data_IF_419736582282
#
_entry.id   IF_419736582282
#
_cell.length_a   1.000
_cell.length_b   1.000
_cell.length_c   1.000
_cell.angle_alpha   90.00
_cell.angle_beta   90.00
_cell.angle_gamma   90.00
#
_symmetry.space_group_name_H-M   'P 1'
#
loop_
_entity.id
_entity.type
_entity.pdbx_description
1 polymer ?
#
# COMPACT_ATOMS: atom_id res chain seq x y z
N UNK A 1 -21.82 7.57 -28.31
CA UNK A 1 -20.34 6.38 -28.32
C UNK A 1 -20.83 5.20 -27.68
N UNK A 2 -20.70 4.32 -28.78
CA UNK A 2 -20.93 2.49 -28.18
C UNK A 2 -20.87 2.07 -27.11
N UNK A 3 -21.57 2.35 -26.21
CA UNK A 3 -21.31 1.69 -24.52
C UNK A 3 -19.95 0.79 -24.41
N UNK A 4 -20.08 -0.14 -25.01
CA UNK A 4 -19.30 -1.32 -25.73
C UNK A 4 -17.44 -0.97 -25.71
N UNK A 5 -17.57 0.09 -26.83
CA UNK A 5 -16.73 0.95 -27.07
C UNK A 5 -15.84 1.96 -26.08
N UNK A 6 -16.75 2.48 -25.19
CA UNK A 6 -15.98 3.49 -24.55
C UNK A 6 -15.76 2.64 -23.18
N UNK A 7 -16.61 1.52 -22.91
CA UNK A 7 -16.09 0.31 -21.68
C UNK A 7 -14.71 -0.03 -22.02
N UNK A 8 -14.58 -0.49 -23.25
CA UNK A 8 -13.13 -0.47 -24.36
C UNK A 8 -12.33 0.25 -24.08
N UNK A 9 -12.20 1.54 -24.29
CA UNK A 9 -11.08 2.26 -24.35
C UNK A 9 -11.03 3.06 -22.96
N UNK A 10 -12.13 2.40 -21.96
CA UNK A 10 -11.72 3.13 -20.39
C UNK A 10 -10.60 1.90 -19.73
N UNK A 11 -11.30 0.75 -20.55
CA UNK A 11 -9.86 -0.77 -19.75
C UNK A 11 -8.71 -0.35 -20.45
N UNK A 12 -8.19 0.20 -21.77
CA UNK A 12 -7.04 0.67 -22.00
C UNK A 12 -6.21 1.60 -21.43
N UNK A 13 -7.27 2.49 -20.87
CA UNK A 13 -7.00 3.84 -20.06
C UNK A 13 -6.66 3.37 -18.90
N UNK A 14 -7.24 2.48 -18.02
CA UNK A 14 -6.96 2.03 -16.61
C UNK A 14 -5.65 0.69 -16.65
N UNK A 15 -5.20 0.06 -17.90
CA UNK A 15 -4.19 -0.51 -17.76
C UNK A 15 -2.90 0.59 -18.18
N UNK A 16 -2.90 1.49 -18.67
CA UNK A 16 -1.73 2.46 -19.18
C UNK A 16 -1.82 3.19 -18.13
N UNK A 17 -2.44 3.74 -17.22
CA UNK A 17 -2.09 4.60 -16.11
C UNK A 17 -1.95 3.74 -14.73
N UNK A 18 -2.44 2.27 -14.21
CA UNK A 18 -2.26 1.60 -13.24
C UNK A 18 -0.51 1.16 -13.54
N UNK A 19 0.11 0.77 -15.16
CA UNK A 19 1.05 0.17 -15.55
C UNK A 19 2.19 1.01 -15.31
N UNK A 20 1.87 2.38 -15.79
CA UNK A 20 2.76 3.76 -15.37
C UNK A 20 3.06 3.88 -13.95
N UNK A 21 1.76 4.26 -13.27
CA UNK A 21 1.81 4.14 -11.47
C UNK A 21 3.05 3.27 -11.20
N UNK A 22 2.87 2.29 -11.76
CA UNK A 22 3.66 0.82 -10.89
C UNK A 22 5.21 1.16 -11.54
N UNK A 23 5.14 1.50 -12.21
CA UNK A 23 6.71 1.69 -13.31
C UNK A 23 7.09 3.17 -12.56
N UNK A 24 6.68 3.92 -12.00
CA UNK A 24 7.04 5.17 -11.74
C UNK A 24 8.45 5.18 -10.65
N UNK A 25 8.13 4.12 -9.77
CA UNK A 25 9.37 3.78 -8.55
C UNK A 25 10.93 2.95 -8.99
N UNK A 26 10.37 2.28 -9.80
CA UNK A 26 11.57 1.26 -10.75
C UNK A 26 12.44 2.24 -12.09
N UNK A 27 11.38 3.35 -12.65
CA UNK A 27 12.34 4.18 -13.54
C UNK A 27 12.92 4.72 -12.58
N UNK A 28 12.84 5.69 -11.54
CA UNK A 28 13.71 6.63 -10.93
C UNK A 28 14.58 5.93 -10.06
N UNK A 29 14.51 4.69 -9.47
CA UNK A 29 15.42 4.11 -9.06
C UNK A 29 16.38 3.40 -10.02
N UNK A 30 16.48 3.24 -11.33
CA UNK A 30 17.59 2.79 -12.65
C UNK A 30 18.09 4.30 -12.66
N UNK A 31 17.40 5.40 -12.73
CA UNK A 31 18.15 6.61 -12.91
C UNK A 31 19.33 6.82 -11.90
N UNK A 32 18.86 6.29 -10.65
CA UNK A 32 19.36 6.41 -9.56
C UNK A 32 20.94 5.87 -9.04
N UNK A 33 20.94 4.80 -10.00
CA UNK A 33 22.11 3.99 -10.44
C UNK A 33 23.57 4.54 -10.95
N UNK A 34 23.03 5.71 -11.53
CA UNK A 34 24.31 6.23 -12.54
C UNK A 34 25.07 6.87 -11.89
N UNK A 35 24.72 7.90 -10.66
CA UNK A 35 25.20 9.18 -10.08
C UNK A 35 25.03 9.19 -8.57
N UNK A 36 26.84 8.99 -7.90
CA UNK A 36 26.69 9.19 -6.75
C UNK A 36 26.03 9.44 -5.78
N UNK A 37 26.05 8.99 -4.37
CA UNK A 37 25.63 9.56 -2.75
C UNK A 37 23.94 10.52 -2.81
N UNK A 38 24.53 11.39 -3.69
CA UNK A 38 23.49 12.89 -3.50
C UNK A 38 22.68 12.69 -4.04
N UNK A 39 22.58 11.91 -5.08
CA UNK A 39 21.16 11.73 -5.83
C UNK A 39 20.34 10.74 -5.24
N UNK A 40 21.20 9.64 -4.80
CA UNK A 40 20.27 8.71 -3.83
C UNK A 40 19.52 9.36 -2.49
N UNK A 41 20.21 10.01 -1.97
CA UNK A 41 19.40 10.71 -1.06
C UNK A 41 18.14 12.23 -1.36
N UNK A 42 18.00 12.77 -2.21
CA UNK A 42 16.95 13.18 -2.91
C UNK A 42 15.97 12.59 -3.51
N UNK A 43 16.52 11.40 -3.98
CA UNK A 43 15.72 10.64 -4.76
C UNK A 43 14.61 9.83 -3.89
N UNK A 44 14.91 9.49 -2.20
CA UNK A 44 14.73 9.03 -1.26
C UNK A 44 13.87 10.14 -0.74
N UNK A 45 14.34 11.43 -0.26
CA UNK A 45 12.97 12.41 -0.50
C UNK A 45 11.93 12.68 -1.08
N UNK A 46 12.18 12.60 -2.53
CA UNK A 46 11.04 12.49 -3.65
C UNK A 46 10.06 11.34 -2.97
N UNK A 47 10.51 10.42 -2.97
CA UNK A 47 9.42 9.36 -2.65
C UNK A 47 8.78 8.96 -1.66
N UNK A 48 9.68 9.44 -0.31
CA UNK A 48 8.96 9.79 0.64
C UNK A 48 7.50 10.99 0.75
N UNK A 49 8.12 12.08 -0.12
CA UNK A 49 6.96 13.14 -0.37
C UNK A 49 5.98 12.44 -1.28
N UNK A 50 5.90 11.49 -2.12
CA UNK A 50 5.24 10.89 -2.80
C UNK A 50 4.34 10.09 -2.10
N UNK A 51 4.73 8.68 -1.13
CA UNK A 51 4.37 8.30 0.00
C UNK A 51 3.00 9.27 0.32
N UNK A 52 3.80 10.54 1.22
CA UNK A 52 2.79 11.14 1.55
C UNK A 52 1.82 11.83 1.01
N UNK A 53 2.04 12.62 -0.13
CA UNK A 53 0.94 12.57 -1.29
C UNK A 53 -0.36 12.05 -1.16
N UNK A 54 0.59 10.55 -1.23
CA UNK A 54 -0.10 9.45 -1.94
C UNK A 54 -1.51 8.78 -0.55
N UNK A 55 -1.08 9.06 1.00
CA UNK A 55 -1.59 9.00 1.85
C UNK A 55 -2.85 10.06 1.75
N UNK A 56 -2.32 11.43 1.43
CA UNK A 56 -3.46 12.13 1.73
C UNK A 56 -4.57 11.96 1.02
N UNK A 57 -4.03 11.72 -0.85
CA UNK A 57 -5.20 11.39 -1.38
C UNK A 57 -5.81 10.28 -1.22
N UNK A 58 -5.07 9.19 -1.02
CA UNK A 58 -6.27 8.01 -0.17
C UNK A 58 -7.19 8.15 0.67
N UNK A 59 -6.74 8.83 1.90
CA UNK A 59 -7.74 9.67 3.08
C UNK A 59 -8.37 10.47 2.19
N UNK A 60 -8.40 11.40 1.61
CA UNK A 60 -9.31 12.10 1.12
C UNK A 60 -10.33 11.49 -0.15
N UNK A 61 -9.97 10.56 -1.02
CA UNK A 61 -11.28 9.77 -1.63
C UNK A 61 -11.58 8.75 -0.73
N UNK A 62 -11.45 7.99 0.42
CA UNK A 62 -11.95 7.52 1.80
C UNK A 62 -12.99 8.76 1.89
N UNK A 63 -12.54 9.96 2.72
CA UNK A 63 -13.77 10.86 3.26
C UNK A 63 -14.69 11.63 2.39
N UNK A 64 -14.28 11.60 0.97
CA UNK A 64 -15.08 12.72 0.12
C UNK A 64 -15.86 11.88 -0.80
N UNK A 65 -14.98 10.58 -1.11
CA UNK A 65 -15.71 10.04 -2.32
C UNK A 65 -16.49 8.87 -1.94
N UNK A 66 -15.64 7.65 -0.88
CA UNK A 66 -15.91 6.27 -0.89
C UNK A 66 -17.32 6.08 -0.27
N UNK A 67 -16.67 6.92 1.22
CA UNK A 67 -17.45 6.90 2.41
C UNK A 67 -19.05 7.23 2.37
N UNK A 68 -19.04 8.62 1.66
CA UNK A 68 -20.24 9.73 1.32
C UNK A 68 -21.20 8.98 0.31
N UNK A 69 -20.76 8.28 -0.59
CA UNK A 69 -21.12 7.13 -1.68
C UNK A 69 -21.62 6.06 -1.25
N UNK A 70 -21.47 5.73 -0.61
CA UNK A 70 -21.58 4.06 0.43
C UNK A 70 -22.69 4.64 1.38
N UNK A 71 -22.69 5.24 1.55
CA UNK A 71 -23.76 5.22 2.83
C UNK A 71 -24.83 5.95 1.96
N UNK A 72 -25.04 6.68 1.10
CA UNK A 72 -26.11 7.65 -0.07
C UNK A 72 -26.46 6.07 -0.65
N UNK A 73 -25.76 4.85 -1.42
CA UNK A 73 -26.13 3.86 -2.18
C UNK A 73 -26.97 2.90 -1.08
N UNK A 74 -26.36 2.74 0.31
CA UNK A 74 -26.99 1.82 1.21
C UNK A 74 -28.15 2.05 1.79
N UNK A 75 -28.48 3.71 2.34
CA UNK A 75 -29.67 4.46 2.65
C UNK A 75 -30.93 4.70 1.86
N UNK A 76 -30.32 4.66 0.13
CA UNK A 76 -31.44 5.38 -0.66
C UNK A 76 -32.02 4.05 -1.36
N UNK A 77 -31.57 2.91 -1.12
CA UNK A 77 -32.15 1.39 -1.94
C UNK A 77 -32.97 0.94 -0.72
N UNK A 78 -34.45 0.61 -1.08
CA UNK A 78 -35.25 -0.26 -0.09
C UNK A 78 -34.70 -1.59 -0.18
N UNK A 79 -34.37 -2.13 -1.38
CA UNK A 79 -33.80 -3.64 -1.65
C UNK A 79 -32.53 -4.03 -0.47
N UNK A 80 -32.11 -3.01 -0.27
CA UNK A 80 -31.00 -3.00 0.39
C UNK A 80 -31.06 -3.50 1.95
N UNK A 81 -31.39 -4.53 2.35
CA UNK A 81 -31.93 -4.78 3.57
C UNK A 81 -30.48 -5.28 4.23
N UNK A 82 -29.73 -4.30 4.88
CA UNK A 82 -28.71 -5.05 6.20
C UNK A 82 -29.41 -5.40 7.61
N UNK A 83 -29.25 -6.07 7.98
CA UNK A 83 -29.56 -7.06 9.03
C UNK A 83 -31.14 -6.70 9.45
N UNK A 84 -32.20 -6.74 8.03
CA UNK A 84 -33.52 -6.23 8.43
C UNK A 84 -33.87 -5.21 8.98
N UNK A 85 -32.95 -4.40 8.68
CA UNK A 85 -33.24 -2.60 9.29
C UNK A 85 -33.77 -1.75 7.99
N UNK A 86 -34.61 -1.54 7.89
CA UNK A 86 -35.28 -0.95 6.77
C UNK A 86 -35.14 0.73 7.00
N UNK A 87 -34.29 1.63 8.17
CA UNK A 87 -34.32 2.45 8.82
C UNK A 87 -32.80 3.29 8.08
N UNK A 88 -33.08 4.27 7.69
CA UNK A 88 -31.79 4.48 6.63
C UNK A 88 -30.85 4.92 8.05
N UNK A 89 -30.99 5.48 9.03
CA UNK A 89 -30.01 6.18 10.28
C UNK A 89 -29.47 4.56 10.40
N UNK A 90 -30.07 3.60 10.94
CA UNK A 90 -29.60 2.44 11.00
C UNK A 90 -28.44 1.68 10.12
N UNK A 91 -28.76 1.49 8.72
CA UNK A 91 -28.27 1.53 7.49
C UNK A 91 -27.09 1.99 7.59
N UNK A 92 -26.52 3.69 7.81
CA UNK A 92 -25.58 4.22 7.78
C UNK A 92 -24.57 3.55 9.01
N UNK A 93 -25.20 3.17 10.25
CA UNK A 93 -24.55 2.97 11.68
C UNK A 93 -24.17 1.64 11.18
N UNK A 94 -24.58 0.22 10.51
CA UNK A 94 -23.76 -0.56 10.25
C UNK A 94 -22.98 -0.41 9.03
N UNK A 95 -22.82 0.85 7.59
CA UNK A 95 -21.81 0.71 7.05
C UNK A 95 -20.30 1.27 8.14
N UNK A 96 -20.79 2.04 9.07
CA UNK A 96 -19.75 2.57 9.99
C UNK A 96 -19.28 1.50 10.57
N UNK A 97 -20.03 0.58 10.96
CA UNK A 97 -19.22 -0.94 12.09
C UNK A 97 -18.52 -1.88 10.79
N UNK A 98 -19.04 -1.49 9.28
CA UNK A 98 -18.48 -2.10 8.52
C UNK A 98 -16.81 -1.81 7.81
N UNK A 99 -17.15 -0.59 8.31
CA UNK A 99 -15.59 0.37 8.14
C UNK A 99 -14.84 -0.29 9.12
N UNK A 100 -15.00 -0.13 10.11
CA UNK A 100 -14.66 -0.20 11.58
C UNK A 100 -14.15 -1.79 11.49
N UNK A 101 -14.99 -2.47 10.69
CA UNK A 101 -14.59 -4.23 10.89
C UNK A 101 -13.33 -4.43 9.92
N UNK A 102 -13.37 -3.38 8.56
CA UNK A 102 -12.12 -3.52 7.93
C UNK A 102 -10.47 -2.81 8.38
N UNK A 103 -10.74 -1.72 9.33
CA UNK A 103 -9.97 -1.05 9.85
C UNK A 103 -9.48 -1.85 10.71
N UNK A 104 -10.29 -2.71 11.71
CA UNK A 104 -9.63 -3.68 13.01
C UNK A 104 -9.28 -5.00 12.18
N UNK A 105 -9.44 -5.12 11.35
CA UNK A 105 -9.32 -7.16 10.11
C UNK A 105 -7.76 -6.26 9.42
N UNK A 106 -7.43 -4.58 9.10
CA UNK A 106 -6.52 -4.67 8.62
C UNK A 106 -4.92 -4.00 9.96
N UNK A 107 -5.69 -3.64 10.85
CA UNK A 107 -4.78 -3.63 12.06
C UNK A 107 -4.56 -4.85 12.95
N UNK A 108 -4.93 -5.73 12.61
CA UNK A 108 -4.85 -7.19 13.17
C UNK A 108 -3.95 -8.34 12.40
N UNK A 109 -4.17 -7.75 11.02
CA UNK A 109 -3.55 -8.39 10.22
C UNK A 109 -2.16 -7.60 9.82
N UNK A 110 -1.94 -6.25 10.64
CA UNK A 110 -0.56 -5.75 10.34
C UNK A 110 0.27 -6.04 11.35
N UNK A 111 -0.40 -5.77 12.75
CA UNK A 111 0.35 -5.52 13.62
C UNK A 111 -0.08 -6.55 14.86
N UNK A 112 -0.96 -7.60 14.56
CA UNK A 112 -1.29 -9.01 15.35
C UNK A 112 -1.34 -9.95 15.21
N UNK A 113 -1.70 -10.67 13.90
CA UNK A 113 -0.81 -11.99 13.52
C UNK A 113 0.36 -11.85 12.98
N UNK A 114 1.14 -10.84 12.45
CA UNK A 114 2.69 -11.14 12.26
C UNK A 114 3.34 -12.08 13.91
N UNK A 115 3.55 -13.45 13.72
CA UNK A 115 4.24 -13.74 14.75
C UNK A 115 6.00 -13.22 14.53
N UNK A 116 6.52 -13.01 15.91
CA UNK A 116 8.04 -12.84 15.87
C UNK A 116 8.60 -13.96 15.36
N UNK A 117 8.23 -14.31 13.94
CA UNK A 117 9.68 -15.33 13.75
C UNK A 117 10.68 -14.40 13.36
N UNK A 118 11.88 -14.58 14.33
CA UNK A 118 13.47 -13.56 14.23
C UNK A 118 13.21 -12.55 13.49
N UNK A 119 12.78 -11.79 13.74
CA UNK A 119 13.73 -9.98 13.67
C UNK A 119 14.66 -10.38 15.04
N UNK A 120 15.45 -11.31 14.78
CA UNK A 120 17.15 -11.48 15.20
C UNK A 120 17.66 -10.22 14.09
N UNK A 121 18.33 -9.79 14.38
CA UNK A 121 19.42 -8.78 13.35
C UNK A 121 18.51 -7.53 12.39
N UNK A 122 17.59 -7.17 12.52
CA UNK A 122 17.36 -5.49 12.09
C UNK A 122 18.26 -4.92 13.19
N UNK A 123 19.55 -5.01 12.07
CA UNK A 123 20.43 -4.09 12.53
C UNK A 123 20.09 -2.45 12.64
N UNK A 124 19.83 -1.93 13.68
CA UNK A 124 19.82 -0.12 13.68
C UNK A 124 20.73 0.30 14.10
N UNK A 125 21.82 0.20 13.05
CA UNK A 125 23.76 0.46 13.10
C UNK A 125 23.90 0.45 11.59
N UNK A 126 23.96 1.60 11.18
CA UNK A 126 25.40 1.93 10.15
C UNK A 126 25.34 1.52 8.68
N UNK A 127 24.87 1.60 7.78
CA UNK A 127 25.43 1.33 6.00
C UNK A 127 26.83 1.71 6.67
N UNK A 128 27.81 0.33 6.36
CA UNK A 128 29.13 0.04 6.11
C UNK A 128 28.87 -0.41 4.59
N UNK A 129 29.09 0.25 3.84
CA UNK A 129 29.89 0.19 2.54
C UNK A 129 31.53 -0.69 2.52
N UNK A 130 30.94 -1.88 2.31
CA UNK A 130 32.21 -2.76 1.59
C UNK A 130 32.66 -2.15 0.69
N UNK A 131 33.84 -1.25 0.77
CA UNK A 131 34.97 -1.13 -0.01
C UNK A 131 36.30 -1.64 0.14
N UNK A 132 36.17 -2.17 -0.77
CA UNK A 132 37.46 -3.18 -0.99
C UNK A 132 38.84 -2.63 -1.25
N UNK A 133 39.73 -2.56 0.28
CA UNK A 133 40.81 -2.73 -0.14
C UNK A 133 41.98 -3.30 0.51
N UNK A 134 42.87 -4.15 0.25
CA UNK A 134 43.54 -4.69 0.71
C UNK A 134 44.56 -3.98 1.82
N UNK A 135 44.56 -3.78 2.73
CA UNK A 135 46.00 -3.78 3.62
C UNK A 135 46.20 -4.63 4.85
N UNK A 136 46.82 -5.88 4.41
CA UNK A 136 47.79 -6.70 5.45
C UNK A 136 48.34 -5.73 6.82
N UNK A 137 48.24 -5.85 7.82
CA UNK A 137 48.68 -5.26 8.72
C UNK A 137 48.98 -6.34 10.22
N UNK A 138 50.70 -6.45 9.73
CA UNK A 138 51.52 -7.51 10.37
C UNK A 138 51.14 -7.31 12.32
N UNK A 139 51.25 -8.10 13.20
CA UNK A 139 51.71 -8.19 14.36
C UNK A 139 53.04 -8.28 14.48
N UNK A 140 53.48 -7.13 14.92
CA UNK A 140 54.78 -6.89 15.54
C UNK A 140 55.00 -6.58 17.12
N UNK A 141 54.86 -7.71 17.67
CA UNK A 141 54.87 -7.71 19.37
C UNK A 141 56.33 -7.19 20.12
N UNK A 142 56.85 -5.69 20.79
CA UNK A 142 57.72 -4.82 21.60
C UNK A 142 57.25 -5.22 22.60
N UNK A 143 58.29 -5.68 23.35
CA UNK A 143 58.22 -5.75 25.17
C UNK A 143 59.06 -4.87 25.78
N UNK A 144 59.04 -4.45 26.76
CA UNK A 144 59.66 -3.89 28.28
C UNK A 144 59.45 -2.54 28.06
N UNK A 145 59.12 -1.75 29.56
CA UNK A 145 59.41 -2.01 30.91
C UNK A 145 58.64 -0.90 31.73
N UNK A 146 58.70 -1.60 33.07
CA UNK A 146 57.54 -1.05 34.35
C UNK A 146 57.92 0.30 34.96
N UNK A 147 56.74 0.63 35.66
CA UNK A 147 55.91 0.22 36.70
C UNK A 147 54.96 1.49 37.49
N UNK A 148 53.67 0.82 37.85
CA UNK A 148 52.74 1.72 38.69
C UNK A 148 51.65 2.31 38.63
N UNK A 149 50.69 2.04 38.78
CA UNK A 149 49.98 1.33 39.85
C UNK A 149 48.52 0.75 39.88
N UNK A 150 48.11 -0.43 40.52
CA UNK A 150 47.11 -0.68 41.12
C UNK A 150 45.91 -1.25 40.24
N UNK A 151 45.06 -2.27 40.62
CA UNK A 151 44.46 -3.02 41.17
C UNK A 151 42.69 -3.05 39.83
N UNK A 152 42.50 -4.52 39.41
CA UNK A 152 42.05 -5.80 39.67
C UNK A 152 42.11 -6.17 38.26
N UNK A 153 42.48 -7.71 38.83
CA UNK A 153 42.37 -9.62 37.45
C UNK A 153 40.84 -9.54 37.80
N UNK A 154 40.06 -10.30 36.78
CA UNK A 154 39.78 -11.33 36.85
C UNK A 154 39.30 -11.81 34.81
N UNK A 155 40.23 -12.93 34.86
CA UNK A 155 39.96 -14.02 33.24
C UNK A 155 38.39 -14.28 33.38
N UNK A 156 38.28 -14.59 32.18
CA UNK A 156 38.11 -16.21 32.04
C UNK A 156 37.63 -16.13 30.03
N UNK A 157 38.53 -17.38 29.62
CA UNK A 157 38.63 -17.86 27.92
C UNK A 157 37.28 -17.85 27.39
N UNK A 158 37.46 -17.81 26.08
CA UNK A 158 36.76 -18.96 25.18
C UNK A 158 36.25 -19.87 25.38
N UNK A 159 35.19 -20.26 25.06
CA UNK A 159 35.02 -21.00 24.46
C UNK A 159 34.18 -21.65 23.18
N UNK A 160 34.81 -22.30 21.72
CA UNK A 160 34.46 -22.38 20.83
C UNK A 160 32.93 -23.39 20.75
N UNK A 161 31.97 -23.11 20.21
CA UNK A 161 30.91 -24.17 20.17
C UNK A 161 30.91 -23.79 18.58
N UNK A 162 31.43 -25.32 18.19
CA UNK A 162 30.53 -26.30 16.80
C UNK A 162 28.93 -26.47 17.28
N UNK A 163 28.11 -26.62 16.35
CA UNK A 163 27.05 -26.94 16.14
C UNK A 163 26.87 -27.58 14.69
N UNK A 164 27.34 -29.18 14.20
CA UNK A 164 26.85 -29.81 13.25
C UNK A 164 25.87 -30.87 13.64
N UNK A 165 25.04 -30.97 11.97
CA UNK A 165 24.09 -31.76 11.88
C UNK A 165 22.81 -31.92 12.75
N UNK A 166 21.50 -32.27 11.72
CA UNK A 166 21.18 -33.13 11.07
C UNK A 166 19.68 -32.64 11.16
N UNK A 167 18.99 -33.08 9.53
CA UNK A 167 17.44 -32.95 10.14
C UNK A 167 16.85 -32.97 8.47
N UNK A 168 16.49 -33.71 7.55
CA UNK A 168 16.17 -33.79 6.36
C UNK A 168 14.36 -33.95 5.78
N UNK A 169 13.70 -33.37 6.51
CA UNK A 169 12.44 -33.50 6.93
C UNK A 169 11.69 -32.29 6.51
N UNK A 170 12.40 -30.83 6.12
CA UNK A 170 11.84 -29.54 6.70
C UNK A 170 11.21 -29.01 5.01
N UNK A 171 11.04 -29.68 3.83
CA UNK A 171 10.62 -29.22 2.48
C UNK A 171 9.57 -28.37 2.44
N UNK A 172 8.67 -28.89 3.08
CA UNK A 172 6.85 -28.78 3.35
C UNK A 172 6.62 -27.88 4.27
N UNK A 173 7.11 -27.70 5.13
CA UNK A 173 7.03 -26.88 6.63
C UNK A 173 7.83 -25.29 6.53
N UNK A 174 8.99 -25.44 5.69
CA UNK A 174 9.75 -24.25 5.10
C UNK A 174 8.71 -23.59 4.17
N UNK A 175 7.83 -24.35 3.26
CA UNK A 175 7.12 -24.03 2.42
C UNK A 175 5.85 -22.96 2.80
N UNK A 176 5.53 -23.66 4.17
CA UNK A 176 4.07 -23.44 4.31
C UNK A 176 4.54 -21.76 5.46
N UNK A 177 5.48 -21.69 5.99
CA UNK A 177 5.97 -20.90 6.87
C UNK A 177 6.72 -20.04 6.26
N UNK A 178 7.03 -19.90 4.88
CA UNK A 178 7.79 -19.09 3.84
C UNK A 178 6.54 -18.15 3.40
N UNK A 179 5.81 -18.82 3.53
CA UNK A 179 3.87 -18.75 2.79
C UNK A 179 3.29 -17.42 4.10
N UNK A 180 3.29 -18.01 5.31
CA UNK A 180 2.85 -17.26 6.19
C UNK A 180 3.45 -15.71 6.38
N UNK A 181 5.06 -16.19 6.48
CA UNK A 181 5.53 -14.95 6.34
C UNK A 181 5.16 -14.04 5.69
N UNK A 182 5.69 -14.28 4.52
CA UNK A 182 4.73 -13.64 3.06
C UNK A 182 3.41 -13.08 3.65
N UNK A 183 2.42 -13.82 4.29
CA UNK A 183 1.18 -13.37 4.11
C UNK A 183 1.05 -11.78 5.14
N UNK A 184 2.39 -12.44 6.71
CA UNK A 184 2.43 -11.13 7.02
C UNK A 184 2.86 -9.97 6.95
N UNK A 185 3.60 -9.78 5.48
CA UNK A 185 4.10 -8.79 5.00
C UNK A 185 3.01 -7.61 4.70
N UNK A 186 3.22 -6.22 5.61
CA UNK A 186 2.02 -5.33 5.49
C UNK A 186 1.91 -4.84 3.71
N UNK A 187 3.55 -5.03 3.30
CA UNK A 187 2.98 -5.01 1.43
C UNK A 187 2.11 -6.18 0.76
N UNK A 188 2.07 -6.96 0.88
CA UNK A 188 1.15 -8.23 0.83
C UNK A 188 -0.22 -7.72 0.39
N UNK A 189 -0.83 -7.41 2.03
CA UNK A 189 -1.62 -7.08 2.52
C UNK A 189 -2.40 -5.65 1.86
N UNK A 190 -1.36 -4.65 1.85
CA UNK A 190 -1.92 -2.91 1.27
C UNK A 190 -2.39 -3.82 -0.39
N UNK A 191 -1.32 -4.50 -1.16
CA UNK A 191 -1.76 -4.99 -2.81
C UNK A 191 -3.01 -5.55 -2.64
N UNK A 192 -3.40 -6.33 -1.98
CA UNK A 192 -4.63 -7.33 -2.42
C UNK A 192 -5.60 -6.23 -1.94
N UNK A 193 -5.61 -5.40 -1.00
CA UNK A 193 -6.88 -4.03 -0.50
C UNK A 193 -7.01 -3.42 -1.13
N UNK A 194 -5.71 -2.93 -1.95
CA UNK A 194 -5.63 -1.74 -3.22
C UNK A 194 -6.10 -2.63 -4.63
N UNK A 195 -6.18 -3.71 -4.27
CA UNK A 195 -6.51 -4.63 -5.58
C UNK A 195 -7.94 -4.85 -5.67
N UNK A 196 -8.35 -5.59 -4.30
CA UNK A 196 -10.01 -5.21 -4.36
C UNK A 196 -10.99 -4.10 -4.61
N UNK A 197 -10.61 -3.14 -4.05
CA UNK A 197 -10.62 -2.02 -4.39
C UNK A 197 -10.91 -1.46 -5.50
N UNK A 198 -9.33 -1.42 -6.22
CA UNK A 198 -9.71 -1.27 -7.88
C UNK A 198 -10.85 -1.84 -8.53
N UNK A 199 -11.23 -3.07 -8.12
CA UNK A 199 -12.23 -3.82 -8.40
C UNK A 199 -13.15 -4.02 -8.84
N UNK A 200 -13.71 -3.31 -7.47
CA UNK A 200 -14.71 -2.39 -7.31
C UNK A 200 -15.05 -0.90 -7.87
N UNK A 201 -14.33 -0.25 -8.04
CA UNK A 201 -14.33 0.97 -8.89
C UNK A 201 -14.59 0.79 -10.76
N UNK A 202 -13.47 -0.95 -10.74
CA UNK A 202 -13.85 -1.34 -11.89
C UNK A 202 -15.34 -1.89 -12.42
N UNK A 203 -15.86 -1.82 -11.91
CA UNK A 203 -16.90 -2.41 -11.88
C UNK A 203 -18.28 -1.64 -11.39
N UNK A 204 -18.15 -0.35 -10.48
CA UNK A 204 -18.65 0.55 -11.08
C UNK A 204 -18.72 1.56 -12.40
N UNK A 205 -17.52 1.43 -13.21
CA UNK A 205 -17.64 1.90 -14.27
C UNK A 205 -18.27 0.60 -15.16
N UNK A 206 -17.92 -0.87 -14.93
CA UNK A 206 -18.92 -1.68 -15.89
C UNK A 206 -19.98 -1.81 -15.73
N UNK A 207 -21.19 -1.56 -14.71
CA UNK A 207 -22.40 -1.74 -14.29
C UNK A 207 -22.77 -0.41 -14.84
N UNK A 208 -22.11 1.01 -15.17
CA UNK A 208 -22.89 1.92 -15.99
C UNK A 208 -23.85 1.93 -17.40
N UNK A 209 -24.49 2.33 -17.85
CA UNK A 209 -25.52 2.35 -18.85
C UNK A 209 -24.90 3.98 -19.94
N UNK A 210 -24.83 4.74 -19.02
CA UNK A 210 -24.26 6.02 -19.88
C UNK A 210 -22.91 5.73 -20.10
N UNK A 211 -22.67 6.39 -21.39
CA UNK A 211 -21.17 6.50 -21.64
C UNK A 211 -20.36 7.69 -21.09
N UNK A 212 -21.33 8.71 -21.30
CA UNK A 212 -20.68 10.22 -20.66
C UNK A 212 -20.11 10.11 -19.31
N UNK A 213 -21.37 8.66 -18.25
CA UNK A 213 -20.99 8.95 -17.16
C UNK A 213 -20.11 7.89 -17.30
N UNK A 214 -19.77 6.82 -18.16
CA UNK A 214 -18.16 6.21 -18.08
C UNK A 214 -16.93 6.41 -17.96
N UNK A 215 -17.04 7.84 -19.02
CA UNK A 215 -15.83 8.87 -19.12
C UNK A 215 -15.81 9.75 -17.92
N UNK A 216 -16.60 10.21 -17.24
CA UNK A 216 -16.45 10.75 -16.04
C UNK A 216 -16.10 10.07 -14.91
N UNK A 217 -16.82 8.73 -14.68
CA UNK A 217 -16.55 8.05 -13.51
C UNK A 217 -15.20 7.40 -13.81
N UNK A 218 -14.57 7.25 -15.12
CA UNK A 218 -13.11 6.74 -15.37
C UNK A 218 -12.44 8.14 -15.17
N UNK A 219 -12.47 9.06 -15.79
CA UNK A 219 -11.30 10.24 -15.55
C UNK A 219 -11.31 10.39 -13.78
N UNK A 220 -12.32 10.39 -12.89
CA UNK A 220 -12.36 10.51 -11.59
C UNK A 220 -11.04 9.54 -10.75
N UNK A 221 -11.21 8.11 -11.65
CA UNK A 221 -10.79 6.97 -11.31
C UNK A 221 -9.50 7.07 -11.44
N UNK A 222 -8.70 7.57 -13.01
CA UNK A 222 -7.68 7.80 -13.57
C UNK A 222 -6.93 8.86 -12.52
N UNK A 223 -7.50 9.92 -11.87
CA UNK A 223 -6.78 11.38 -11.24
C UNK A 223 -5.97 10.50 -10.14
N UNK A 224 -6.04 9.54 -9.99
CA UNK A 224 -5.79 8.65 -8.42
C UNK A 224 -5.02 7.46 -8.73
N UNK A 225 -5.40 6.68 -9.74
CA UNK A 225 -5.36 5.26 -10.30
C UNK A 225 -3.26 4.99 -10.44
N UNK A 226 -2.96 5.88 -10.82
CA UNK A 226 -1.22 6.24 -10.80
C UNK A 226 -0.35 6.46 -9.30
N UNK A 227 -1.41 7.11 -8.38
CA UNK A 227 -0.77 7.28 -6.90
C UNK A 227 -0.89 5.67 -6.59
N UNK A 228 -2.12 4.85 -6.41
CA UNK A 228 -2.32 4.21 -6.09
C UNK A 228 -0.87 3.41 -6.47
N UNK A 229 -1.00 3.00 -7.84
CA UNK A 229 0.28 2.35 -8.72
C UNK A 229 1.87 2.32 -8.12
N UNK A 230 2.49 3.58 -7.75
CA UNK A 230 3.43 4.35 -7.14
C UNK A 230 3.37 2.99 -5.70
N UNK A 231 2.32 3.50 -4.50
CA UNK A 231 2.23 2.99 -3.60
C UNK A 231 2.32 1.61 -3.54
N UNK A 232 1.76 0.77 -4.22
CA UNK A 232 1.84 -0.24 -4.08
C UNK A 232 3.27 -1.24 -4.73
N UNK A 233 3.94 0.00 -5.62
CA UNK A 233 5.28 -0.34 -6.15
C UNK A 233 6.14 -0.46 -5.21
N UNK A 234 5.81 1.04 -4.59
CA UNK A 234 6.98 1.43 -3.01
C UNK A 234 7.19 0.22 -2.24
N UNK A 235 5.63 0.18 -1.59
CA UNK A 235 5.78 -1.42 -0.72
C UNK A 235 6.09 -2.74 -1.12
N UNK A 236 6.18 -2.59 -2.04
CA UNK A 236 6.88 -3.90 -2.51
C UNK A 236 8.14 -3.91 -2.59
N UNK A 237 8.76 -3.04 -3.04
CA UNK A 237 10.45 -2.61 -3.32
C UNK A 237 10.67 -2.42 -1.67
N UNK A 238 10.48 -2.10 -1.37
CA UNK A 238 10.84 -1.76 0.59
C UNK A 238 10.98 -3.52 1.09
N UNK A 239 10.20 -4.51 0.98
CA UNK A 239 10.20 -5.84 1.32
C UNK A 239 11.58 -6.65 0.65
N UNK A 240 11.85 -7.56 0.95
CA UNK A 240 12.74 -8.80 0.53
C UNK A 240 11.57 -9.94 0.04
N UNK A 241 11.15 -9.70 -0.95
CA UNK A 241 9.85 -10.02 -1.50
C UNK A 241 10.63 -11.01 -2.43
N UNK A 242 10.69 -11.67 -3.25
CA UNK A 242 11.08 -12.50 -4.72
C UNK A 242 10.40 -11.92 -5.75
N UNK A 243 11.36 -11.47 -6.78
CA UNK A 243 10.90 -10.67 -8.16
C UNK A 243 9.89 -11.26 -8.45
N UNK A 244 9.54 -12.51 -8.81
CA UNK A 244 8.32 -12.95 -9.42
C UNK A 244 7.38 -12.90 -8.36
N UNK A 245 7.33 -12.75 -6.90
CA UNK A 245 6.03 -12.41 -6.21
C UNK A 245 5.71 -11.24 -6.47
N UNK A 246 6.64 -10.16 -6.31
CA UNK A 246 6.61 -8.64 -6.87
C UNK A 246 6.02 -8.77 -8.13
N UNK A 247 6.33 -9.10 -9.11
CA UNK A 247 5.31 -9.22 -10.71
C UNK A 247 4.17 -9.34 -10.34
N UNK A 248 3.84 -10.76 -9.50
CA UNK A 248 2.39 -11.26 -9.72
C UNK A 248 1.40 -10.43 -8.80
N UNK A 249 1.87 -9.96 -7.47
CA UNK A 249 1.41 -8.59 -6.82
C UNK A 249 0.78 -7.53 -7.34
N UNK A 250 1.78 -6.50 -8.43
CA UNK A 250 1.79 -6.22 -9.62
C UNK A 250 0.64 -6.23 -10.47
N UNK A 251 0.79 -7.59 -11.21
CA UNK A 251 -0.05 -7.71 -12.13
C UNK A 251 -1.36 -7.93 -11.93
N UNK A 252 -1.77 -8.60 -10.71
CA UNK A 252 -3.23 -8.64 -9.77
C UNK A 252 -4.01 -7.39 -9.31
N UNK A 253 -2.84 -6.32 -9.08
CA UNK A 253 -3.08 -4.94 -9.14
C UNK A 253 -3.98 -4.19 -10.12
N UNK A 254 -2.62 -4.16 -11.24
CA UNK A 254 -3.57 -3.69 -12.76
C UNK A 254 -4.46 -4.45 -13.38
N UNK A 255 -4.76 -5.86 -13.30
CA UNK A 255 -5.59 -6.28 -13.98
C UNK A 255 -6.56 -6.15 -13.08
N UNK A 256 -6.94 -5.73 -12.01
CA UNK A 256 -8.01 -5.44 -11.35
C UNK A 256 -9.04 -5.18 -11.39
N UNK A 257 -9.10 -3.66 -11.94
CA UNK A 257 -9.97 -2.38 -12.78
C UNK A 257 -10.19 -2.84 -14.08
N UNK A 258 -9.85 -3.44 -14.91
CA UNK A 258 -10.09 -4.37 -16.40
C UNK A 258 -11.48 -5.62 -15.72
N UNK A 259 -10.49 -5.86 -15.06
CA UNK A 259 -11.44 -7.48 -14.73
C UNK A 259 -12.82 -6.77 -13.53
N UNK A 260 -12.50 -5.94 -12.91
CA UNK A 260 -13.89 -5.29 -12.36
C UNK A 260 -15.12 -4.48 -13.33
N UNK A 261 -14.31 -4.02 -14.58
CA UNK A 261 -15.28 -3.49 -15.26
C UNK A 261 -15.74 -4.30 -16.35
N UNK A 262 -15.04 -5.60 -16.62
CA UNK A 262 -15.70 -6.77 -17.50
C UNK A 262 -16.85 -7.82 -16.13
N UNK A 263 -16.75 -8.02 -14.99
CA UNK A 263 -17.25 -8.44 -14.30
C UNK A 263 -18.48 -7.29 -13.97
N UNK A 264 -18.61 -6.46 -13.74
CA UNK A 264 -19.56 -4.97 -13.90
C UNK A 264 -20.46 -4.75 -14.83
N UNK A 265 -20.08 -5.17 -16.08
CA UNK A 265 -21.11 -5.38 -17.31
C UNK A 265 -21.72 -6.47 -17.62
N UNK A 266 -21.15 -7.84 -16.45
CA UNK A 266 -22.09 -9.57 -16.97
C UNK A 266 -22.90 -9.07 -15.93
N UNK A 267 -22.65 -8.29 -14.32
CA UNK A 267 -23.22 -8.86 -13.14
C UNK A 267 -24.69 -7.44 -12.89
N UNK A 268 -25.19 -7.02 -14.36
CA UNK A 268 -26.10 -5.96 -14.52
C UNK A 268 -27.22 -5.69 -13.74
N UNK A 269 -27.64 -6.84 -12.66
CA UNK A 269 -28.64 -6.98 -11.83
C UNK A 269 -28.28 -7.18 -10.20
N UNK A 270 -27.30 -8.29 -9.95
CA UNK A 270 -26.99 -9.14 -8.57
C UNK A 270 -25.91 -9.02 -7.66
N UNK A 271 -26.37 -8.38 -7.36
CA UNK A 271 -24.75 -8.02 -5.77
C UNK A 271 -25.22 -6.43 -5.47
N UNK A 272 -25.52 -5.28 -5.29
CA UNK A 272 -25.50 -4.46 -4.83
C UNK A 272 -25.72 -4.34 -3.35
N UNK A 273 -25.70 -5.32 -2.89
CA UNK A 273 -25.82 -5.60 -0.90
C UNK A 273 -23.99 -6.06 -0.96
N UNK A 274 -24.10 -6.73 -1.25
CA UNK A 274 -21.99 -7.33 -1.13
C UNK A 274 -21.42 -6.38 -2.18
N UNK A 275 -21.77 -5.85 -3.12
CA UNK A 275 -21.11 -4.58 -3.16
C UNK A 275 -20.60 -3.48 -2.07
N UNK A 276 -21.54 -3.11 -2.06
CA UNK A 276 -21.94 -2.35 -0.40
C UNK A 276 -20.92 -2.80 0.50
N UNK A 277 -21.30 -3.95 0.80
CA UNK A 277 -20.71 -4.53 2.40
C UNK A 277 -19.40 -4.45 2.04
N UNK A 278 -18.86 -5.10 0.60
CA UNK A 278 -17.25 -4.89 0.48
C UNK A 278 -16.85 -3.67 0.07
N UNK A 279 -17.35 -2.71 -0.21
CA UNK A 279 -17.03 -1.32 -0.32
C UNK A 279 -16.47 -0.91 0.96
N UNK A 280 -17.97 -1.21 2.01
CA UNK A 280 -17.70 -0.53 3.24
C UNK A 280 -16.16 -1.07 4.25
N UNK A 281 -15.87 -2.54 3.80
CA UNK A 281 -14.95 -3.01 4.60
C UNK A 281 -13.60 -2.89 3.58
N UNK A 282 -13.63 -2.29 2.65
CA UNK A 282 -12.81 -1.89 1.73
C UNK A 282 -12.02 -0.34 2.02
N UNK A 283 -13.38 0.34 2.34
CA UNK A 283 -13.43 1.85 3.23
C UNK A 283 -12.07 1.92 4.67
N UNK A 284 -12.56 0.86 5.38
CA UNK A 284 -11.67 0.57 6.64
C UNK A 284 -10.23 0.47 6.35
N UNK A 285 -10.27 -0.72 5.00
CA UNK A 285 -8.74 -0.80 4.83
C UNK A 285 -8.19 0.38 4.54
N UNK A 286 -8.63 0.74 3.57
CA UNK A 286 -7.65 1.82 3.20
C UNK A 286 -7.34 2.87 4.08
N UNK A 287 -8.88 3.46 4.75
CA UNK A 287 -8.06 4.44 5.66
C UNK A 287 -7.00 3.81 6.64
N UNK A 288 -7.09 3.02 6.82
CA UNK A 288 -6.17 2.32 7.63
C UNK A 288 -4.55 2.26 7.21
N UNK A 289 -4.57 1.90 6.23
CA UNK A 289 -3.40 2.06 5.15
C UNK A 289 -3.08 3.36 4.92
N UNK A 290 -3.79 4.62 4.59
CA UNK A 290 -3.59 6.13 4.05
C UNK A 290 -2.99 5.92 5.55
N UNK A 291 -3.77 6.25 7.24
CA UNK A 291 -2.86 6.53 8.38
C UNK A 291 -1.86 5.94 8.53
N UNK A 292 -1.50 4.63 8.13
CA UNK A 292 0.22 3.99 8.40
C UNK A 292 1.15 4.91 7.42
N UNK A 293 0.82 4.97 6.26
CA UNK A 293 1.89 4.95 5.35
C UNK A 293 2.07 6.39 5.64
N UNK A 294 1.07 7.47 6.05
CA UNK A 294 1.15 8.61 6.36
C UNK A 294 2.60 8.81 8.04
N UNK A 295 1.67 8.33 8.84
CA UNK A 295 2.83 7.98 10.12
C UNK A 295 4.04 7.34 10.16
N UNK A 296 4.14 6.57 9.26
CA UNK A 296 5.34 5.85 8.91
C UNK A 296 6.46 6.87 8.17
N UNK A 297 5.77 7.67 7.32
CA UNK A 297 6.69 8.22 6.69
C UNK A 297 6.85 9.83 7.24
N UNK A 298 6.10 9.93 8.61
CA UNK A 298 6.23 11.52 9.47
C UNK A 298 6.76 10.99 10.93
N UNK A 299 7.45 9.38 11.41
CA UNK A 299 8.09 9.33 12.75
C UNK A 299 9.53 9.25 11.98
N UNK A 300 9.69 8.96 10.70
CA UNK A 300 11.17 9.49 10.36
C UNK A 300 11.98 10.03 10.87
N UNK A 301 13.37 9.75 11.32
CA UNK A 301 14.51 10.95 12.08
C UNK A 301 14.78 12.16 10.70
N UNK A 302 13.65 12.96 11.00
CA UNK A 302 14.17 14.13 9.67
C UNK A 302 14.03 15.39 10.22
N UNK A 303 14.91 16.51 9.17
CA UNK A 303 14.97 17.98 10.11
C UNK A 303 13.62 18.32 9.50
N UNK A 304 13.39 19.59 11.03
CA UNK A 304 12.36 20.13 10.74
C UNK A 304 11.37 20.53 9.30
N UNK A 305 12.24 21.13 8.09
CA UNK A 305 12.10 21.45 7.06
C UNK A 305 11.64 20.67 6.14
N UNK A 306 12.42 19.06 5.90
CA UNK A 306 11.00 17.70 5.57
C UNK A 306 10.06 17.50 5.85
N UNK A 307 10.16 17.56 7.38
CA UNK A 307 8.37 16.88 7.73
C UNK A 307 7.28 18.34 7.75
N UNK A 308 7.77 19.61 7.72
CA UNK A 308 6.76 20.49 7.32
C UNK A 308 6.49 20.20 5.72
N UNK A 309 7.47 19.73 4.77
CA UNK A 309 6.98 19.44 3.19
C UNK A 309 6.33 18.29 3.16
N UNK A 310 6.81 17.23 3.53
CA UNK A 310 5.84 15.96 3.63
C UNK A 310 4.14 16.40 4.21
N UNK A 311 3.94 17.39 5.26
CA UNK A 311 2.86 17.79 6.00
C UNK A 311 2.25 18.64 4.43
N UNK A 312 3.19 19.02 3.82
CA UNK A 312 2.56 20.31 2.90
C UNK A 312 2.14 19.72 1.43
N UNK A 313 2.66 18.05 1.53
CA UNK A 313 2.53 17.67 0.18
C UNK A 313 1.21 16.54 0.62
N UNK A 314 0.82 16.39 2.05
CA UNK A 314 -0.03 15.59 2.24
C UNK A 314 -1.56 16.36 2.25
N UNK A 315 -1.35 17.88 2.70
CA UNK A 315 -2.26 18.85 2.68
C UNK A 315 -2.90 19.31 1.18
N UNK A 316 -1.82 19.32 0.56
CA UNK A 316 -1.68 20.02 -1.08
C UNK A 316 -2.80 18.37 -1.61
N UNK A 317 -1.73 16.96 -1.58
CA UNK A 317 -2.70 16.50 -2.26
C UNK A 317 -4.65 16.67 -1.71
N UNK A 318 -5.07 16.39 -0.40
CA UNK A 318 -6.28 16.49 -0.31
C UNK A 318 -6.85 17.67 -0.75
N UNK A 319 -6.40 19.02 -0.79
CA UNK A 319 -7.13 19.94 -1.57
C UNK A 319 -7.28 19.60 -2.90
N UNK A 320 -6.21 19.19 -3.75
CA UNK A 320 -6.26 18.79 -4.96
C UNK A 320 -7.08 17.31 -5.09
N UNK A 321 -7.52 16.34 -4.61
CA UNK A 321 -8.70 15.55 -4.49
C UNK A 321 -9.79 15.65 -4.28
N UNK A 322 -10.14 16.69 -3.45
CA UNK A 322 -11.67 17.20 -2.87
C UNK A 322 -11.74 18.21 -4.21
N UNK A 323 -11.00 19.05 -4.83
CA UNK A 323 -11.46 19.97 -5.86
C UNK A 323 -11.54 18.93 -7.37
N UNK A 324 -11.15 17.85 -7.33
CA UNK A 324 -11.47 16.99 -8.45
C UNK A 324 -12.45 16.44 -8.02
N UNK A 325 -13.31 15.87 -6.48
CA UNK A 325 -14.13 15.55 -6.33
C UNK A 325 -15.72 15.82 -6.46
N UNK A 326 -15.21 17.64 -6.25
CA UNK A 326 -15.84 18.70 -6.45
C UNK A 326 -16.65 19.11 -7.87
N UNK A 327 -15.46 19.18 -8.56
CA UNK A 327 -15.73 19.19 -10.02
C UNK A 327 -16.47 18.50 -10.99
N UNK A 328 -16.13 17.26 -10.64
CA UNK A 328 -16.63 15.95 -11.22
C UNK A 328 -18.15 16.33 -11.13
N UNK A 329 -19.03 16.02 -9.40
CA UNK A 329 -19.99 16.36 -9.00
C UNK A 329 -21.09 17.36 -9.55
N UNK A 330 -19.89 18.63 -9.97
CA UNK A 330 -21.16 19.54 -10.93
C UNK A 330 -21.20 18.82 -12.46
N UNK A 331 -20.29 18.63 -12.98
CA UNK A 331 -20.27 17.97 -14.01
C UNK A 331 -21.71 16.77 -14.86
N UNK A 332 -21.49 16.21 -13.80
CA UNK A 332 -22.41 15.01 -13.55
C UNK A 332 -23.57 15.45 -13.01
N UNK A 333 -24.93 16.40 -12.77
CA UNK A 333 -25.80 16.62 -12.08
C UNK A 333 -26.71 15.32 -12.31
N UNK A 334 -27.00 14.51 -11.14
CA UNK A 334 -28.00 13.55 -11.53
C UNK A 334 -28.21 12.68 -12.62
N UNK A 335 -28.06 11.82 -12.36
CA UNK A 335 -28.59 9.88 -12.56
C UNK A 335 -28.34 9.15 -11.31
N UNK A 336 -28.32 9.56 -10.17
CA UNK A 336 -28.24 8.79 -8.53
C UNK A 336 -29.58 7.87 -8.55
N UNK A 337 -30.31 7.51 -9.71
CA UNK A 337 -31.39 7.10 -9.25
C UNK A 337 -31.84 6.21 -10.42
N UNK A 338 -31.52 5.11 -10.68
CA UNK A 338 -32.11 3.66 -11.00
C UNK A 338 -31.31 2.54 -10.03
#
# INVERSE_FOLDING_TARGET
>A
MDLLLAKAICIFAFLSVATGGCAIPYILGLFGKRNRNKYESKVKNILSNLNCFGAGFIFSIVMFHLLPETITIASSHKDITIFKSHDPEMKTLFIFFFVFLGFSMQLALEYVLPTDTSLCCVDHGAVKFTDGNDHILNVENHTSENPNTEIHNMNMNTDAYYHTHEGNHSSHKNRLTKFLDILALQSFFLTISLAIHSGIEGMIVGTSDDSHFVFITTFCILSHKWIAGVTVSLSLNRNHISKNLKIILLLIFIFSSPLGIILGHLVHSSGEKITCLINAISIGTLLFIGCEILLNEMQMRYPRKVRFSKWLSFCSSCLIAFSIIYGTSHIAPHHRAH
#
